data_IF_176678524188
#
_entry.id   IF_176678524188
#
_cell.length_a   1.000
_cell.length_b   1.000
_cell.length_c   1.000
_cell.angle_alpha   90.00
_cell.angle_beta   90.00
_cell.angle_gamma   90.00
#
_symmetry.space_group_name_H-M   'P 1'
#
loop_
_entity.id
_entity.type
_entity.pdbx_description
1 polymer ?
#
# COMPACT_ATOMS: atom_id res chain seq x y z
N UNK A 1 18.29 -11.30 28.90
CA UNK A 1 17.37 -10.86 28.21
C UNK A 1 16.39 -12.09 27.78
N UNK A 2 14.83 -12.82 28.24
CA UNK A 2 14.40 -13.99 27.15
C UNK A 2 14.30 -13.31 26.00
N UNK A 3 14.01 -13.98 25.11
CA UNK A 3 13.98 -13.86 23.64
C UNK A 3 12.72 -13.38 23.27
N UNK A 4 11.79 -13.57 24.50
CA UNK A 4 10.61 -12.67 23.96
C UNK A 4 10.26 -11.75 24.50
N UNK A 5 10.95 -10.98 25.75
CA UNK A 5 11.36 -9.59 26.43
C UNK A 5 11.75 -8.88 25.28
N UNK A 6 13.46 -9.55 24.66
CA UNK A 6 13.52 -8.74 23.65
C UNK A 6 12.91 -8.26 22.38
N UNK A 7 11.59 -9.32 21.91
CA UNK A 7 10.76 -8.89 20.38
C UNK A 7 9.93 -7.88 21.12
N UNK A 8 9.81 -8.12 22.30
CA UNK A 8 8.69 -6.53 22.84
C UNK A 8 9.36 -5.06 22.63
N UNK A 9 10.38 -5.23 23.31
CA UNK A 9 11.42 -3.98 23.47
C UNK A 9 11.95 -3.48 21.95
N UNK A 10 11.61 -4.88 20.81
CA UNK A 10 12.20 -4.55 19.27
C UNK A 10 10.96 -3.57 19.18
N UNK A 11 9.83 -4.08 19.34
CA UNK A 11 8.41 -3.71 18.60
C UNK A 11 8.01 -1.92 19.32
N UNK A 12 8.60 -1.40 20.65
CA UNK A 12 8.42 -0.53 21.52
C UNK A 12 9.50 0.26 20.57
N UNK A 13 10.76 0.09 20.54
CA UNK A 13 11.88 1.01 19.73
C UNK A 13 11.27 1.44 18.68
N UNK A 14 11.36 -0.17 17.87
CA UNK A 14 10.34 0.46 16.24
C UNK A 14 9.60 1.19 16.27
N UNK A 15 8.34 1.37 16.93
CA UNK A 15 7.71 2.42 17.08
C UNK A 15 7.66 3.94 17.50
N UNK A 16 9.30 3.80 18.16
CA UNK A 16 9.57 5.34 18.93
C UNK A 16 10.70 5.83 17.61
N UNK A 17 10.96 4.66 16.98
CA UNK A 17 12.28 5.66 15.93
C UNK A 17 11.55 5.52 14.71
N UNK A 18 10.17 5.46 14.22
CA UNK A 18 9.34 5.50 13.24
C UNK A 18 8.32 6.79 13.36
N UNK A 19 8.10 7.27 14.62
CA UNK A 19 7.83 8.05 15.13
C UNK A 19 8.18 9.41 14.99
N UNK A 20 9.58 9.44 15.34
CA UNK A 20 10.71 10.19 15.24
C UNK A 20 11.00 10.78 13.83
N UNK A 21 10.27 10.01 12.89
CA UNK A 21 10.81 10.26 11.44
C UNK A 21 11.35 9.85 10.03
N UNK A 22 12.12 8.50 11.06
CA UNK A 22 13.23 8.05 10.25
C UNK A 22 12.54 7.04 9.15
N UNK A 23 13.20 6.82 8.29
CA UNK A 23 12.58 6.00 6.86
C UNK A 23 12.49 4.27 7.38
N UNK A 24 11.20 3.92 7.38
CA UNK A 24 11.08 2.76 7.51
C UNK A 24 11.75 1.34 7.74
N UNK A 25 12.29 1.23 6.28
CA UNK A 25 13.84 0.51 5.12
C UNK A 25 14.91 0.39 6.34
N UNK A 26 15.36 1.36 6.50
CA UNK A 26 16.48 1.56 7.34
C UNK A 26 16.32 1.97 8.94
N UNK A 27 14.96 1.93 9.58
CA UNK A 27 15.47 1.75 10.84
C UNK A 27 14.92 0.19 10.99
N UNK A 28 13.93 -0.40 10.09
CA UNK A 28 14.11 -2.37 9.98
C UNK A 28 15.38 -2.49 9.91
N UNK A 29 16.14 -2.41 9.12
CA UNK A 29 17.49 -2.71 8.85
C UNK A 29 18.31 -3.14 9.70
N UNK A 30 18.24 -1.68 10.44
CA UNK A 30 19.57 -1.57 11.59
C UNK A 30 18.59 -2.17 13.10
N UNK A 31 17.23 -2.10 13.28
CA UNK A 31 16.63 -2.70 14.36
C UNK A 31 16.89 -3.98 14.15
N UNK A 32 16.46 -4.50 13.36
CA UNK A 32 17.10 -6.30 12.65
C UNK A 32 18.51 -6.68 13.06
N UNK A 33 19.51 -5.89 12.68
CA UNK A 33 21.16 -6.10 13.17
C UNK A 33 21.20 -5.91 14.33
N UNK A 34 20.64 -4.79 15.12
CA UNK A 34 21.29 -4.77 16.50
C UNK A 34 20.63 -5.48 17.11
N UNK A 35 19.26 -5.74 17.09
CA UNK A 35 18.67 -6.53 18.17
C UNK A 35 18.85 -8.13 17.78
N UNK A 36 18.72 -8.55 16.47
CA UNK A 36 19.56 -9.71 16.03
C UNK A 36 20.84 -10.23 16.59
N UNK A 37 21.92 -9.05 16.30
CA UNK A 37 23.11 -9.32 17.48
C UNK A 37 23.32 -9.72 18.63
N UNK A 38 22.23 -9.52 19.47
CA UNK A 38 21.99 -9.22 21.32
C UNK A 38 21.23 -10.61 21.07
N UNK A 39 20.54 -10.82 20.36
CA UNK A 39 19.52 -12.13 20.47
C UNK A 39 20.17 -13.64 20.36
N UNK A 40 20.80 -13.45 19.17
CA UNK A 40 21.41 -14.31 18.15
C UNK A 40 23.22 -14.44 17.87
N UNK A 41 24.06 -13.90 18.89
CA UNK A 41 25.05 -13.64 18.29
C UNK A 41 25.58 -13.29 16.77
N UNK A 42 26.94 -13.48 16.26
CA UNK A 42 27.53 -13.53 15.11
C UNK A 42 26.33 -14.61 13.98
N UNK A 43 25.96 -15.27 14.60
CA UNK A 43 24.82 -15.88 13.64
C UNK A 43 23.97 -15.31 13.23
N UNK A 44 23.47 -14.09 13.39
CA UNK A 44 22.75 -12.77 12.93
C UNK A 44 23.28 -12.99 11.09
N UNK A 45 24.66 -12.52 10.94
CA UNK A 45 24.96 -12.02 9.95
C UNK A 45 25.06 -12.94 8.64
N UNK A 46 24.99 -14.73 9.31
CA UNK A 46 24.63 -16.08 8.35
C UNK A 46 23.25 -15.83 7.79
N UNK A 47 22.55 -15.28 9.13
CA UNK A 47 21.03 -15.91 8.44
C UNK A 47 21.00 -14.69 7.45
N UNK A 48 21.24 -13.34 7.78
CA UNK A 48 21.00 -12.00 7.07
C UNK A 48 21.62 -12.67 5.32
N UNK A 49 22.75 -12.80 5.57
CA UNK A 49 22.97 -13.25 4.37
C UNK A 49 22.53 -14.13 3.61
N UNK A 50 21.64 -14.98 3.98
CA UNK A 50 20.96 -16.18 3.59
C UNK A 50 19.46 -15.42 3.06
N UNK A 51 19.45 -15.34 4.08
CA UNK A 51 17.28 -14.28 3.76
C UNK A 51 17.33 -12.95 2.53
N UNK A 52 19.30 -12.43 2.50
CA UNK A 52 19.31 -11.46 1.33
C UNK A 52 19.39 -12.37 -0.04
N UNK A 53 19.88 -13.47 0.27
CA UNK A 53 19.63 -13.75 -1.25
C UNK A 53 19.19 -14.68 -1.47
N UNK A 54 18.41 -15.30 -0.86
CA UNK A 54 16.83 -15.96 -0.66
C UNK A 54 16.03 -15.06 -1.44
N UNK A 55 15.86 -13.78 -0.73
CA UNK A 55 14.66 -12.45 -1.69
C UNK A 55 15.11 -12.08 -2.98
N UNK A 56 16.15 -12.20 -3.04
CA UNK A 56 17.15 -11.61 -4.53
C UNK A 56 16.48 -12.74 -5.36
N UNK A 57 16.43 -14.00 -5.40
CA UNK A 57 15.91 -15.03 -5.88
C UNK A 57 14.90 -14.85 -6.36
N UNK A 58 14.28 -14.68 -5.45
CA UNK A 58 12.39 -14.42 -5.29
C UNK A 58 11.74 -14.09 -6.61
N UNK A 59 11.02 -14.86 -7.84
CA UNK A 59 11.08 -14.29 -9.10
C UNK A 59 9.65 -13.47 -8.88
N UNK A 60 8.55 -14.31 -7.96
CA UNK A 60 7.95 -13.05 -7.82
C UNK A 60 8.24 -11.65 -6.99
N UNK A 61 9.31 -11.39 -6.88
CA UNK A 61 9.24 -9.99 -6.86
C UNK A 61 9.40 -8.65 -8.10
N UNK A 62 9.93 -10.00 -8.80
CA UNK A 62 10.07 -9.35 -10.18
C UNK A 62 8.72 -8.45 -10.70
N UNK A 63 7.51 -9.14 -10.13
CA UNK A 63 6.24 -8.61 -10.30
C UNK A 63 5.58 -7.41 -9.86
N UNK A 64 6.10 -6.98 -8.49
CA UNK A 64 6.23 -5.92 -7.73
C UNK A 64 6.65 -4.82 -8.53
N UNK A 65 7.78 -4.72 -9.20
CA UNK A 65 8.58 -3.65 -10.32
C UNK A 65 8.22 -3.34 -11.24
N UNK A 66 6.99 -4.63 -11.87
CA UNK A 66 6.48 -4.47 -13.58
C UNK A 66 5.30 -3.76 -12.91
N UNK A 67 4.71 -4.39 -11.84
CA UNK A 67 3.34 -3.47 -11.31
C UNK A 67 3.27 -1.82 -10.88
N UNK A 68 4.39 -1.26 -10.31
CA UNK A 68 5.09 -0.55 -9.94
C UNK A 68 5.00 0.47 -11.25
N UNK A 69 5.53 -0.06 -12.18
CA UNK A 69 5.85 0.34 -13.38
C UNK A 69 4.51 0.63 -14.30
N UNK A 70 3.55 -0.34 -14.21
CA UNK A 70 2.67 -0.16 -14.72
C UNK A 70 1.54 0.89 -14.74
N UNK A 71 1.82 1.09 -13.02
CA UNK A 71 0.93 2.20 -12.19
C UNK A 71 1.44 3.74 -12.45
N UNK A 72 2.85 3.72 -13.09
CA UNK A 72 3.31 4.78 -12.92
C UNK A 72 2.72 5.44 -15.03
N UNK A 73 3.12 3.99 -15.93
CA UNK A 73 2.55 4.46 -16.95
C UNK A 73 1.16 5.39 -16.94
N UNK A 74 0.26 4.18 -16.23
CA UNK A 74 -1.33 4.69 -16.16
C UNK A 74 -1.47 5.86 -15.46
N UNK A 75 -0.50 6.14 -14.70
CA UNK A 75 -0.44 7.55 -13.74
C UNK A 75 -0.33 8.47 -15.03
N UNK A 76 0.70 8.66 -16.10
CA UNK A 76 1.44 9.55 -16.72
C UNK A 76 0.79 9.57 -17.92
N UNK A 77 -0.66 8.55 -18.73
CA UNK A 77 -1.26 8.68 -19.48
C UNK A 77 -2.80 9.89 -19.34
N UNK A 78 -2.54 10.24 -17.97
CA UNK A 78 -3.58 10.81 -18.15
C UNK A 78 -5.36 10.22 -17.86
N UNK A 79 -5.13 9.10 -17.86
CA UNK A 79 -6.23 7.86 -17.48
C UNK A 79 -7.20 8.13 -16.94
N UNK A 80 -6.94 8.86 -16.02
CA UNK A 80 -7.17 8.79 -14.55
C UNK A 80 -8.25 9.93 -14.60
N UNK A 81 -7.76 11.01 -15.28
CA UNK A 81 -8.82 12.15 -15.05
C UNK A 81 -10.14 12.04 -16.09
N UNK A 82 -9.73 11.36 -17.06
CA UNK A 82 -10.76 10.68 -18.11
C UNK A 82 -11.75 9.65 -17.63
N UNK A 83 -11.21 8.98 -16.68
CA UNK A 83 -12.10 7.78 -16.10
C UNK A 83 -13.29 8.65 -14.90
N UNK A 84 -12.24 9.45 -14.30
CA UNK A 84 -12.93 10.23 -12.85
C UNK A 84 -14.34 11.12 -13.41
N UNK A 85 -13.79 11.98 -14.85
CA UNK A 85 -14.77 12.75 -15.56
C UNK A 85 -16.41 11.46 -16.14
N UNK A 86 -15.93 11.04 -16.45
CA UNK A 86 -16.76 9.51 -17.85
C UNK A 86 -17.71 9.41 -15.99
N UNK A 87 -17.20 8.94 -15.10
CA UNK A 87 -17.89 8.78 -13.84
C UNK A 87 -18.47 9.76 -13.74
N UNK A 88 -18.01 10.64 -13.09
CA UNK A 88 -18.81 11.77 -12.38
C UNK A 88 -20.02 11.92 -13.68
N UNK A 89 -20.00 12.38 -14.99
CA UNK A 89 -20.60 12.27 -15.74
C UNK A 89 -21.79 11.54 -16.15
N UNK A 90 -21.65 9.90 -15.27
CA UNK A 90 -22.29 8.49 -15.69
C UNK A 90 -23.34 8.86 -14.23
N UNK A 91 -22.80 9.55 -13.17
CA UNK A 91 -24.04 9.75 -11.60
C UNK A 91 -24.84 10.84 -11.35
N UNK A 92 -23.92 11.66 -12.78
CA UNK A 92 -25.24 13.17 -12.65
C UNK A 92 -24.95 14.57 -11.69
N UNK A 93 -25.69 15.01 -11.63
CA UNK A 93 -25.33 16.36 -10.84
C UNK A 93 -26.30 16.29 -9.59
N UNK A 94 -26.20 14.66 -8.49
CA UNK A 94 -27.12 14.66 -7.69
C UNK A 94 -26.04 15.31 -6.86
N UNK A 95 -27.24 15.17 -5.49
CA UNK A 95 -26.27 15.26 -4.13
C UNK A 95 -25.38 14.40 -3.96
N UNK A 96 -24.05 14.40 -3.36
CA UNK A 96 -22.76 13.14 -3.08
C UNK A 96 -22.82 12.31 -4.26
N UNK A 97 -23.08 12.59 -5.38
CA UNK A 97 -22.43 12.01 -6.75
C UNK A 97 -20.81 11.76 -6.81
N UNK A 98 -19.93 13.07 -6.30
CA UNK A 98 -18.93 13.07 -6.22
C UNK A 98 -18.07 11.90 -5.75
N UNK A 99 -18.67 12.35 -3.78
CA UNK A 99 -17.77 10.98 -3.37
C UNK A 99 -18.36 9.83 -3.72
N UNK A 100 -19.27 9.04 -4.53
CA UNK A 100 -19.59 7.82 -5.02
C UNK A 100 -18.59 7.63 -6.18
N UNK A 101 -18.32 9.08 -7.40
CA UNK A 101 -17.59 8.88 -8.44
C UNK A 101 -16.16 9.30 -7.99
N UNK A 102 -15.46 9.40 -6.99
CA UNK A 102 -14.37 9.66 -6.14
C UNK A 102 -14.09 8.25 -5.52
N UNK A 103 -14.52 7.36 -5.06
CA UNK A 103 -14.61 5.85 -4.39
C UNK A 103 -14.37 5.11 -5.30
N UNK A 104 -15.47 4.96 -6.18
CA UNK A 104 -15.38 4.34 -7.51
C UNK A 104 -13.92 4.58 -8.55
N UNK A 105 -13.67 5.23 -8.83
CA UNK A 105 -12.42 5.81 -9.78
C UNK A 105 -11.40 5.52 -8.86
N UNK A 106 -11.07 5.68 -7.76
CA UNK A 106 -9.93 5.68 -6.91
C UNK A 106 -10.01 4.13 -6.41
N UNK A 107 -11.10 3.25 -6.27
CA UNK A 107 -11.05 1.85 -6.66
C UNK A 107 -10.53 1.25 -7.59
N UNK A 108 -10.76 1.52 -8.47
CA UNK A 108 -10.55 0.94 -9.85
C UNK A 108 -8.98 1.40 -10.09
N UNK A 109 -8.43 2.66 -9.86
CA UNK A 109 -7.16 2.82 -10.20
C UNK A 109 -6.18 2.40 -8.85
N UNK A 110 -6.63 2.17 -7.92
CA UNK A 110 -5.97 1.85 -6.68
C UNK A 110 -6.07 0.00 -7.15
N UNK A 111 -6.69 -0.49 -7.69
CA UNK A 111 -6.85 -2.08 -7.94
C UNK A 111 -5.78 -1.84 -9.24
N UNK A 112 -5.65 -1.05 -10.06
CA UNK A 112 -4.89 -1.62 -11.21
C UNK A 112 -3.96 -1.25 -10.94
N UNK A 113 -2.94 0.07 -10.22
CA UNK A 113 -1.94 0.06 -9.52
C UNK A 113 -1.32 -0.94 -8.44
N UNK A 114 -2.13 -0.80 -7.28
CA UNK A 114 -1.76 -1.77 -6.00
C UNK A 114 -1.11 -0.76 -5.68
N UNK A 115 -0.69 0.29 -5.73
CA UNK A 115 -0.16 1.05 -4.89
C UNK A 115 -1.15 2.18 -4.19
N UNK A 116 -0.97 2.39 -2.42
CA UNK A 116 -2.33 3.03 -1.82
C UNK A 116 -1.47 4.67 -1.99
N UNK A 117 -0.34 4.71 -1.37
CA UNK A 117 0.04 6.69 -1.57
C UNK A 117 -0.20 6.91 -2.82
N UNK A 118 0.42 6.36 -4.09
CA UNK A 118 -0.16 7.23 -5.19
C UNK A 118 -1.26 7.55 -5.52
N UNK A 119 -2.10 6.34 -5.12
CA UNK A 119 -3.73 6.43 -5.46
C UNK A 119 -4.34 7.59 -4.87
N UNK A 120 -4.30 7.34 -3.62
CA UNK A 120 -4.51 8.46 -2.54
C UNK A 120 -4.33 9.78 -2.53
N UNK A 121 -2.60 10.41 -3.77
CA UNK A 121 -2.14 11.40 -3.66
C UNK A 121 -3.17 11.97 -5.24
N UNK A 122 -2.84 10.62 -6.07
CA UNK A 122 -3.55 11.95 -7.47
C UNK A 122 -5.10 11.78 -7.33
N UNK A 123 -5.86 11.29 -6.28
CA UNK A 123 -7.03 11.03 -6.24
C UNK A 123 -7.32 12.23 -5.57
N UNK A 124 -6.48 12.69 -4.81
CA UNK A 124 -6.80 14.00 -3.99
C UNK A 124 -6.16 15.16 -4.38
N UNK A 125 -5.80 15.23 -5.39
CA UNK A 125 -4.72 15.88 -5.85
C UNK A 125 -6.03 16.75 -7.16
N UNK A 126 -7.17 15.83 -7.90
CA UNK A 126 -8.24 15.65 -8.84
C UNK A 126 -9.15 15.76 -8.08
N UNK A 127 -9.76 15.47 -7.57
CA UNK A 127 -11.07 15.34 -6.91
C UNK A 127 -11.07 16.27 -5.55
N UNK A 128 -10.34 16.38 -4.55
CA UNK A 128 -10.32 17.02 -3.46
C UNK A 128 -10.68 18.74 -3.68
N UNK A 129 -9.48 19.22 -5.13
CA UNK A 129 -10.14 21.16 -5.25
C UNK A 129 -11.61 20.86 -6.23
N UNK A 130 -11.95 19.98 -6.50
CA UNK A 130 -13.84 19.74 -7.07
C UNK A 130 -14.97 19.81 -6.21
N UNK A 131 -14.56 18.50 -4.95
CA UNK A 131 -15.47 18.69 -4.26
C UNK A 131 -15.58 19.93 -3.40
N UNK A 132 -14.41 20.54 -2.83
CA UNK A 132 -14.58 21.68 -1.70
C UNK A 132 -14.66 23.05 -2.54
N UNK A 133 -15.04 23.27 -4.27
CA UNK A 133 -15.63 24.36 -4.81
C UNK A 133 -16.92 24.06 -5.06
N UNK A 134 -17.08 22.94 -4.89
CA UNK A 134 -18.72 22.58 -5.15
C UNK A 134 -19.44 22.66 -3.55
N UNK A 135 -18.99 22.89 -2.92
CA UNK A 135 -19.50 22.76 -1.43
C UNK A 135 -19.51 21.82 -0.14
N UNK A 136 -18.42 20.43 -0.94
CA UNK A 136 -18.22 19.30 -0.16
C UNK A 136 -17.89 19.49 1.17
N UNK A 137 -18.14 18.91 2.15
CA UNK A 137 -17.70 19.01 3.49
C UNK A 137 -16.11 18.87 3.39
N UNK A 138 -15.19 18.98 3.88
CA UNK A 138 -13.83 19.00 4.03
C UNK A 138 -13.39 17.57 4.54
N UNK A 139 -13.64 17.22 5.37
CA UNK A 139 -13.44 16.21 6.08
C UNK A 139 -13.79 14.74 5.37
N UNK A 140 -15.34 14.68 5.07
CA UNK A 140 -15.78 13.58 4.56
C UNK A 140 -15.20 13.70 3.13
N UNK A 141 -14.73 14.19 2.40
CA UNK A 141 -13.75 14.73 1.27
C UNK A 141 -12.40 14.18 1.17
N UNK A 142 -11.82 13.81 2.42
CA UNK A 142 -10.90 12.94 2.40
C UNK A 142 -10.43 12.48 2.80
N UNK A 143 -11.77 12.07 3.51
CA UNK A 143 -12.23 10.34 3.96
C UNK A 143 -12.93 9.99 2.98
N UNK A 144 -13.28 9.91 2.17
CA UNK A 144 -13.80 9.48 0.80
C UNK A 144 -12.50 9.24 -0.02
N UNK A 145 -11.28 9.94 -0.59
CA UNK A 145 -10.62 10.19 -1.22
C UNK A 145 -9.31 8.83 -0.08
N UNK A 146 -8.94 8.83 1.03
CA UNK A 146 -8.53 8.10 1.59
C UNK A 146 -9.04 6.50 1.67
N UNK A 147 -10.13 6.22 2.06
CA UNK A 147 -10.81 5.32 2.04
C UNK A 147 -10.79 4.35 0.60
N UNK A 148 -11.39 5.38 -0.79
CA UNK A 148 -10.78 4.50 -1.83
C UNK A 148 -9.68 4.35 -2.65
N UNK A 149 -8.29 4.96 -2.04
CA UNK A 149 -7.29 4.86 -2.48
C UNK A 149 -7.02 3.63 -1.27
N UNK A 150 -7.65 3.45 -0.36
CA UNK A 150 -6.63 2.06 0.26
C UNK A 150 -7.49 0.70 -0.16
N UNK A 151 -8.47 1.05 -1.09
CA UNK A 151 -8.87 -0.43 -0.85
C UNK A 151 -8.33 -1.07 -2.41
N UNK A 152 -6.79 -0.17 -2.59
CA UNK A 152 -5.89 -1.17 -4.14
C UNK A 152 -4.81 -2.32 -3.03
N UNK A 153 -5.11 -2.08 -1.67
CA UNK A 153 -4.08 -3.27 -1.06
C UNK A 153 -5.00 -4.78 -1.21
N UNK A 154 -6.44 -4.68 -1.47
CA UNK A 154 -7.54 -5.50 -0.94
C UNK A 154 -8.06 -6.10 -2.27
N UNK A 155 -8.01 -5.16 -3.06
CA UNK A 155 -8.35 -5.85 -4.79
C UNK A 155 -7.44 -6.22 -5.43
N UNK A 156 -7.38 -7.72 -5.65
CA UNK A 156 -6.89 -7.84 -6.76
C UNK A 156 -6.72 -7.19 -8.52
N UNK A 157 -5.41 -7.37 -9.02
CA UNK A 157 -4.48 -7.16 -8.38
C UNK A 157 -3.56 -6.43 -7.50
N UNK A 158 -3.32 -7.06 -6.18
CA UNK A 158 -2.02 -5.90 -5.31
C UNK A 158 -0.91 -6.47 -5.04
N UNK A 159 -0.24 -5.42 -4.87
CA UNK A 159 1.12 -5.17 -5.06
C UNK A 159 1.42 -6.05 -3.83
N UNK A 160 0.88 -5.36 -2.62
CA UNK A 160 0.74 -5.63 -0.98
C UNK A 160 0.84 -7.64 -1.26
N UNK A 161 -0.50 -8.13 -1.50
CA UNK A 161 -0.77 -9.36 -1.88
C UNK A 161 0.47 -10.68 -2.21
N UNK A 162 1.17 -9.72 -3.58
CA UNK A 162 2.33 -10.54 -4.31
C UNK A 162 3.25 -10.79 -3.03
N UNK A 163 3.89 -9.85 -2.70
CA UNK A 163 4.79 -9.79 -1.49
C UNK A 163 4.65 -10.41 -0.20
N UNK A 164 2.95 -10.73 0.32
CA UNK A 164 2.83 -11.23 1.34
C UNK A 164 3.17 -13.02 1.01
N UNK A 165 2.60 -13.67 -0.10
CA UNK A 165 2.75 -14.83 -0.73
C UNK A 165 3.77 -15.21 -0.22
N UNK A 166 5.48 -14.69 -0.55
CA UNK A 166 6.50 -15.81 -0.32
C UNK A 166 6.73 -15.56 1.57
N UNK A 167 6.27 -14.41 1.62
CA UNK A 167 6.58 -13.81 3.27
C UNK A 167 5.76 -14.79 4.17
N UNK A 168 4.83 -15.41 3.79
CA UNK A 168 3.98 -16.41 4.38
C UNK A 168 3.80 -17.71 3.89
N UNK A 169 4.42 -17.84 2.75
CA UNK A 169 4.64 -19.27 2.47
C UNK A 169 3.27 -19.89 1.30
N UNK A 170 2.32 -18.75 1.08
CA UNK A 170 1.04 -19.05 0.79
C UNK A 170 0.96 -18.55 -0.48
N UNK A 171 0.13 -19.26 -1.39
CA UNK A 171 -0.04 -19.20 -2.61
C UNK A 171 -0.64 -17.97 -3.03
N UNK A 172 0.01 -17.27 -4.19
CA UNK A 172 -0.91 -15.62 -4.55
C UNK A 172 -2.32 -15.76 -5.02
N UNK A 173 -1.91 -16.87 -5.76
CA UNK A 173 -3.73 -16.89 -5.91
C UNK A 173 -4.47 -17.36 -5.25
N UNK A 174 -4.32 -17.88 -3.88
CA UNK A 174 -5.11 -18.25 -2.24
C UNK A 174 -5.00 -17.02 -2.27
N UNK A 175 -4.38 -15.71 -1.60
CA UNK A 175 -4.39 -14.52 -1.36
C UNK A 175 -5.02 -14.08 -2.25
N UNK A 176 -5.34 -13.94 -3.82
CA UNK A 176 -6.07 -13.15 -4.09
C UNK A 176 -7.94 -13.93 -3.97
N UNK A 177 -7.84 -14.65 -3.91
CA UNK A 177 -9.21 -15.61 -4.03
C UNK A 177 -9.52 -14.88 -2.90
N UNK A 178 -9.06 -15.34 -1.31
CA UNK A 178 -9.13 -14.78 -0.10
C UNK A 178 -9.56 -12.87 -0.18
N UNK A 179 -9.28 -11.95 -0.99
CA UNK A 179 -9.28 -10.93 -0.79
C UNK A 179 -9.79 -10.34 -1.71
N UNK A 180 -10.34 -11.08 -2.29
CA UNK A 180 -11.94 -10.91 -3.29
C UNK A 180 -13.22 -10.24 -2.52
N UNK A 181 -13.40 -10.88 -1.54
CA UNK A 181 -14.65 -11.03 -0.61
C UNK A 181 -14.58 -10.18 -0.05
N UNK A 182 -13.53 -9.29 1.15
CA UNK A 182 -13.34 -8.52 1.97
C UNK A 182 -13.10 -7.12 1.07
N UNK A 183 -12.42 -7.12 -0.17
CA UNK A 183 -12.38 -6.22 -1.17
C UNK A 183 -13.46 -5.55 -1.61
N UNK A 184 -14.67 -6.56 -1.78
CA UNK A 184 -16.06 -5.84 -2.30
C UNK A 184 -16.88 -5.18 -0.87
#
# INVERSE_FOLDING_TARGET
MSLEILGLVLIGVLFVVILGGFPISFTLFFLAMAFGYYGLGDRVFHLMTYQYFATMVETVLAAVALFTFMGYVLESSGLMGRLFHAIQLAFGRRHGSLYIATIFTATLFAAATGIVGASVAIIGLMAGPIMLKRGYDAALSAGTITAGGTLGILIPPSVMLVVMGPSFQVSIVRLYAAAILPGL
#
